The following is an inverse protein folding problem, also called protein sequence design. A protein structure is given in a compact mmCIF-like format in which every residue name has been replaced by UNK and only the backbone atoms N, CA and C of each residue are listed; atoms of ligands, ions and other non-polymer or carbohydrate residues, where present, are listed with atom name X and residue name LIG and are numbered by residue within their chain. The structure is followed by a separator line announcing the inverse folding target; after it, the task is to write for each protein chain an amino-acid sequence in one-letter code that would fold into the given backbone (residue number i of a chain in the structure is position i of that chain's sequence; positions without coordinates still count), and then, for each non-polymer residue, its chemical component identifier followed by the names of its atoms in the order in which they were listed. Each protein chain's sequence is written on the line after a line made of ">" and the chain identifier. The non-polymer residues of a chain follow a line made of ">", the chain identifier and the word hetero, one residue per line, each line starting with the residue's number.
data_IF_832985690149
#
_entry.id   IF_832985690149
#
_cell.length_a   1.000
_cell.length_b   1.000
_cell.length_c   1.000
_cell.angle_alpha   90.00
_cell.angle_beta   90.00
_cell.angle_gamma   90.00
#
_symmetry.space_group_name_H-M   'P 1'
#
loop_
_entity.id
_entity.type
_entity.pdbx_description
1 polymer ?
#
# COMPACT_ATOMS: atom_id res chain seq x y z
N UNK A 1 11.63 3.67 14.14
CA UNK A 1 10.64 3.15 13.02
C UNK A 1 10.60 2.16 12.46
N UNK A 2 9.58 1.08 11.83
CA UNK A 2 10.18 0.54 10.88
C UNK A 2 8.85 0.30 9.84
N UNK A 3 9.01 1.10 9.35
CA UNK A 3 7.70 1.18 7.68
C UNK A 3 7.95 -0.34 7.18
N UNK A 4 6.67 -1.27 7.01
CA UNK A 4 6.67 -2.38 6.23
C UNK A 4 5.85 -2.42 5.87
N UNK A 5 6.04 -3.11 4.57
CA UNK A 5 4.82 -3.44 2.98
C UNK A 5 4.46 -4.66 3.54
N UNK A 6 3.25 -4.86 3.05
CA UNK A 6 2.71 -6.23 3.57
C UNK A 6 2.47 -7.17 2.63
N UNK A 7 2.59 -6.88 0.99
CA UNK A 7 2.20 -8.02 0.05
C UNK A 7 3.65 -8.30 -0.44
N UNK A 8 4.26 -9.77 -0.27
CA UNK A 8 5.14 -10.10 -0.85
C UNK A 8 6.33 -9.82 -0.10
N UNK A 9 6.10 -9.27 1.24
CA UNK A 9 6.83 -8.79 2.80
C UNK A 9 6.89 -9.62 3.71
N UNK A 10 5.92 -8.60 4.68
CA UNK A 10 5.19 -9.40 5.84
C UNK A 10 4.61 -10.38 5.91
N UNK A 11 3.26 -11.01 4.21
CA UNK A 11 2.45 -11.61 3.95
C UNK A 11 2.77 -11.71 2.88
N UNK A 12 2.30 -13.13 2.43
CA UNK A 12 2.07 -13.83 1.09
C UNK A 12 0.58 -13.31 1.06
N UNK A 13 0.02 -12.96 -0.23
CA UNK A 13 -1.17 -12.80 -0.34
C UNK A 13 -2.07 -13.81 -0.52
N UNK A 14 -3.07 -14.11 -0.12
CA UNK A 14 -3.86 -15.26 0.80
C UNK A 14 -3.34 -16.16 1.37
N UNK A 15 -2.39 -16.01 2.20
CA UNK A 15 -1.11 -16.46 3.26
C UNK A 15 -1.44 -15.74 4.85
N UNK A 16 -1.34 -16.72 5.91
CA UNK A 16 -1.02 -15.86 7.29
C UNK A 16 -0.01 -15.76 7.15
N UNK A 17 0.57 -14.84 8.00
CA UNK A 17 2.11 -14.41 8.48
C UNK A 17 2.84 -15.62 8.94
N UNK A 18 3.85 -16.07 8.52
CA UNK A 18 4.63 -17.14 9.12
C UNK A 18 5.00 -16.76 10.73
N UNK A 19 5.03 -17.77 11.41
CA UNK A 19 5.46 -17.82 12.96
C UNK A 19 6.64 -17.09 13.14
N UNK A 20 7.70 -16.71 12.24
CA UNK A 20 8.85 -16.05 12.25
C UNK A 20 8.59 -14.24 12.12
N UNK A 21 7.79 -14.25 11.12
CA UNK A 21 7.23 -12.79 11.09
C UNK A 21 6.71 -12.30 12.65
N UNK A 22 5.44 -12.79 12.72
CA UNK A 22 4.37 -12.98 13.62
C UNK A 22 5.38 -12.82 15.20
N UNK A 23 6.83 -13.37 15.30
CA UNK A 23 7.53 -13.27 16.10
C UNK A 23 8.45 -11.98 16.34
N UNK A 24 8.62 -12.10 14.84
CA UNK A 24 9.71 -10.86 14.84
C UNK A 24 9.11 -9.14 15.25
N UNK A 25 7.71 -8.98 14.60
CA UNK A 25 7.21 -7.81 14.80
C UNK A 25 6.73 -7.31 15.96
N UNK A 26 6.85 -8.53 16.99
CA UNK A 26 6.78 -8.45 18.81
C UNK A 26 7.81 -8.33 19.37
N UNK A 27 9.13 -8.72 19.08
CA UNK A 27 10.26 -8.29 19.43
C UNK A 27 10.47 -7.14 19.30
N UNK A 28 10.20 -6.29 17.47
CA UNK A 28 10.17 -5.18 17.45
C UNK A 28 9.73 -4.03 18.57
N UNK A 29 8.31 -4.88 19.04
CA UNK A 29 7.21 -3.91 19.75
C UNK A 29 7.93 -3.81 21.26
N UNK A 30 8.54 -5.23 21.28
CA UNK A 30 8.57 -5.26 22.80
C UNK A 30 10.79 -4.14 23.57
N UNK A 31 10.79 -4.12 22.02
CA UNK A 31 12.37 -3.53 22.08
C UNK A 31 11.97 -1.64 22.41
N UNK A 32 10.53 -1.54 22.22
CA UNK A 32 9.69 -0.36 22.23
C UNK A 32 10.08 0.95 20.98
N UNK A 33 10.31 -0.09 19.78
CA UNK A 33 10.12 0.47 18.71
C UNK A 33 9.07 0.24 17.46
N UNK A 34 8.35 1.59 17.14
CA UNK A 34 7.14 1.60 16.28
C UNK A 34 7.04 0.81 15.27
N UNK A 35 6.04 -0.33 15.01
CA UNK A 35 6.05 -0.57 13.30
C UNK A 35 5.22 0.31 12.82
N UNK A 36 4.84 0.63 11.74
CA UNK A 36 4.13 1.27 10.64
C UNK A 36 3.79 0.08 9.55
N UNK A 37 2.06 -0.36 8.99
CA UNK A 37 2.26 -0.71 7.94
C UNK A 37 2.11 -0.08 6.63
N UNK A 38 2.73 -0.03 5.65
CA UNK A 38 2.78 1.06 4.13
C UNK A 38 2.52 -0.18 3.54
N UNK A 39 0.97 -0.03 2.50
CA UNK A 39 0.90 -1.04 1.82
C UNK A 39 -0.18 -0.38 0.43
N UNK A 40 -0.36 -0.79 -0.44
CA UNK A 40 -1.02 -0.59 -1.70
C UNK A 40 -2.88 -1.60 -1.24
N UNK A 41 -2.67 -2.00 -0.10
CA UNK A 41 -4.11 -2.57 0.08
C UNK A 41 -5.10 -1.07 0.79
N UNK A 42 -6.24 -1.63 0.56
CA UNK A 42 -7.36 -0.45 1.38
C UNK A 42 -7.21 -1.06 2.89
N UNK A 43 -7.80 0.28 3.29
CA UNK A 43 -7.95 0.49 4.94
C UNK A 43 -8.50 -1.30 5.18
N UNK A 44 -9.15 -1.40 5.15
CA UNK A 44 -10.40 -2.71 5.66
C UNK A 44 -8.90 -4.56 5.52
N UNK A 45 -8.10 -4.35 4.12
CA UNK A 45 -7.40 -5.27 4.09
C UNK A 45 -6.16 -5.00 4.76
N UNK A 46 -5.53 -3.61 5.59
CA UNK A 46 -4.44 -3.40 5.85
C UNK A 46 -4.99 -3.57 7.69
N UNK A 47 -6.25 -3.91 7.91
CA UNK A 47 -6.71 -4.18 9.31
C UNK A 47 -6.39 -5.61 9.62
N UNK A 48 -7.09 -5.67 8.80
CA UNK A 48 -6.81 -7.90 8.49
C UNK A 48 -5.06 -8.21 8.82
N UNK A 49 -4.22 -7.51 7.82
CA UNK A 49 -3.44 -7.50 8.03
C UNK A 49 -2.82 -7.71 9.37
N UNK A 50 -3.12 -6.40 10.07
CA UNK A 50 -2.74 -6.01 11.78
C UNK A 50 -3.06 -7.05 12.38
N UNK A 51 -4.24 -7.22 12.70
CA UNK A 51 -4.54 -8.09 13.67
C UNK A 51 -4.18 -9.81 13.48
N UNK A 52 -3.88 -10.00 12.11
CA UNK A 52 -3.05 -11.40 11.72
C UNK A 52 -1.76 -11.51 12.05
N UNK A 53 -0.72 -10.27 12.41
CA UNK A 53 0.44 -9.79 12.91
C UNK A 53 0.66 -9.81 14.30
N UNK A 54 -1.15 -9.65 14.84
CA UNK A 54 -0.75 -9.35 16.32
C UNK A 54 -0.57 -8.38 16.56
N UNK A 55 -0.69 -7.20 15.49
CA UNK A 55 -0.66 -5.45 15.77
C UNK A 55 -2.27 -5.24 16.28
N UNK A 56 -2.30 -4.47 17.55
CA UNK A 56 -3.63 -3.71 18.17
C UNK A 56 -3.08 -2.56 18.34
N UNK A 57 -2.63 -1.87 18.22
CA UNK A 57 -2.05 -0.31 18.25
C UNK A 57 -0.85 -0.55 17.17
N UNK A 58 -1.42 0.47 15.82
CA UNK A 58 -0.58 0.18 14.59
C UNK A 58 -0.84 1.44 13.55
N UNK A 59 -0.46 2.23 13.26
CA UNK A 59 -0.12 3.03 12.35
C UNK A 59 0.06 2.63 10.81
N UNK A 60 -1.07 2.91 10.24
CA UNK A 60 -1.26 2.40 8.62
C UNK A 60 -1.32 3.44 7.92
N UNK A 61 -0.50 3.17 6.83
CA UNK A 61 -0.35 3.88 5.56
C UNK A 61 -1.02 3.09 4.23
N UNK A 62 -2.16 3.10 4.19
CA UNK A 62 -3.07 2.67 2.91
C UNK A 62 -3.19 3.34 1.79
N UNK A 63 -3.59 2.54 0.88
CA UNK A 63 -3.93 2.98 -0.68
C UNK A 63 -2.79 3.56 -1.38
N UNK A 64 -1.21 3.10 -1.15
CA UNK A 64 -0.06 3.51 -1.50
C UNK A 64 -0.15 5.23 -0.76
N UNK A 65 -0.43 5.10 -0.01
CA UNK A 65 -0.57 6.84 0.69
C UNK A 65 -1.72 7.68 1.15
N UNK A 66 -2.73 7.27 0.12
CA UNK A 66 -3.94 8.19 -0.08
C UNK A 66 -4.58 8.03 1.60
N UNK A 67 -4.30 7.25 2.04
CA UNK A 67 -4.91 6.85 3.56
C UNK A 67 -3.97 6.74 4.32
N UNK A 68 -3.92 7.54 5.56
CA UNK A 68 -3.12 7.06 6.84
C UNK A 68 -4.60 6.94 8.13
N UNK A 69 -4.37 5.69 8.78
CA UNK A 69 -5.20 5.44 9.80
C UNK A 69 -4.77 5.22 11.00
N UNK A 70 -5.04 4.60 12.06
CA UNK A 70 -4.32 4.21 13.49
C UNK A 70 -5.66 3.11 13.78
N UNK A 71 -5.25 2.25 14.03
CA UNK A 71 -5.91 0.94 14.65
C UNK A 71 -5.49 1.08 16.04
N UNK A 72 -6.50 0.90 17.06
CA UNK A 72 -6.30 0.78 18.33
C UNK A 72 -7.12 -0.40 18.52
N UNK A 73 -7.03 -1.43 19.43
CA UNK A 73 -7.71 -2.90 19.45
C UNK A 73 -8.03 -3.46 18.05
N UNK A 74 -9.78 -3.27 18.22
CA UNK A 74 -10.40 -3.61 17.10
C UNK A 74 -11.30 -2.96 16.03
N UNK A 75 -10.76 -1.22 17.05
CA UNK A 75 -11.07 -0.18 15.86
C UNK A 75 -9.96 0.61 15.01
N UNK A 76 -10.41 1.19 14.32
CA UNK A 76 -9.64 1.73 13.24
C UNK A 76 -10.21 3.46 13.49
N UNK A 77 -9.69 4.30 13.33
CA UNK A 77 -9.64 6.06 13.10
C UNK A 77 -8.97 6.24 11.44
N UNK A 78 -10.04 6.89 10.75
CA UNK A 78 -8.97 7.62 9.63
C UNK A 78 -8.47 8.95 10.07
N UNK A 79 -7.22 8.97 9.64
CA UNK A 79 -6.62 10.40 10.29
C UNK A 79 -6.58 10.98 9.45
N UNK A 80 -6.29 10.93 7.72
CA UNK A 80 -6.55 11.53 6.88
C UNK A 80 -6.59 10.70 5.94
N UNK A 81 -6.80 11.51 4.90
CA UNK A 81 -7.55 11.48 3.32
C UNK A 81 -7.66 12.13 2.19
N UNK A 82 -6.81 11.50 0.96
CA UNK A 82 -6.53 12.38 0.19
C UNK A 82 -7.15 12.11 -1.17
N UNK A 83 -8.50 12.68 -1.49
CA UNK A 83 -8.99 12.69 -3.11
C UNK A 83 -8.76 12.53 -4.20
N UNK A 84 -8.72 11.42 -4.96
CA UNK A 84 -7.96 11.55 -6.26
C UNK A 84 -9.07 12.20 -7.49
N UNK A 85 -8.78 12.61 -8.35
CA UNK A 85 -9.75 13.59 -9.35
C UNK A 85 -10.06 12.40 -10.61
N UNK A 86 -11.29 11.80 -9.79
CA UNK A 86 -11.86 10.91 -10.57
C UNK A 86 -12.41 10.72 -11.49
N UNK A 87 -13.13 12.29 -12.06
CA UNK A 87 -13.13 12.44 -13.33
C UNK A 87 -12.14 12.45 -14.68
N UNK A 88 -10.73 12.97 -14.03
CA UNK A 88 -9.75 12.92 -15.15
C UNK A 88 -9.47 11.46 -15.48
N UNK A 89 -9.25 10.44 -14.36
CA UNK A 89 -9.13 9.16 -14.13
C UNK A 89 -10.38 8.21 -15.14
N UNK A 90 -11.29 8.77 -15.24
CA UNK A 90 -12.21 8.62 -15.80
C UNK A 90 -12.58 8.93 -16.95
N UNK A 91 -12.27 9.73 -17.20
CA UNK A 91 -12.19 10.71 -18.95
C UNK A 91 -10.93 9.74 -19.77
N UNK A 92 -9.74 9.80 -19.28
CA UNK A 92 -8.73 8.68 -19.74
C UNK A 92 -9.28 7.20 -19.46
N UNK A 93 -9.99 6.67 -19.19
CA UNK A 93 -10.27 4.98 -18.60
C UNK A 93 -11.01 5.46 -20.28
N UNK A 94 -11.87 5.81 -20.59
CA UNK A 94 -13.31 5.73 -21.14
C UNK A 94 -12.55 6.29 -22.77
N UNK A 95 -11.73 6.93 -23.09
CA UNK A 95 -11.07 6.96 -24.10
C UNK A 95 -9.60 6.15 -24.63
N UNK A 96 -9.02 5.04 -24.02
CA UNK A 96 -8.40 4.71 -23.95
C UNK A 96 -8.99 2.74 -24.38
N UNK A 97 -9.85 2.57 -23.67
CA UNK A 97 -10.63 1.46 -24.10
C UNK A 97 -11.91 1.23 -23.87
N UNK A 98 -12.37 0.44 -25.01
CA UNK A 98 -13.63 0.13 -24.62
C UNK A 98 -14.39 -1.32 -23.41
N UNK A 99 -13.04 -1.23 -22.92
CA UNK A 99 -12.57 -3.13 -22.06
C UNK A 99 -12.54 -2.75 -20.49
N UNK A 100 -12.31 -1.49 -20.73
CA UNK A 100 -11.45 -1.06 -18.85
C UNK A 100 -12.40 -0.91 -17.91
N UNK A 101 -12.77 -1.77 -16.65
CA UNK A 101 -13.74 -1.46 -15.70
C UNK A 101 -13.00 -0.29 -14.42
N UNK A 102 -13.65 0.07 -13.84
CA UNK A 102 -12.83 1.32 -13.21
C UNK A 102 -13.96 0.97 -11.59
N UNK A 103 -12.84 0.59 -10.60
CA UNK A 103 -13.17 0.45 -9.22
C UNK A 103 -13.17 1.58 -8.33
N UNK A 104 -13.64 2.55 -7.66
CA UNK A 104 -13.52 3.10 -7.21
C UNK A 104 -13.45 2.79 -4.90
N UNK A 105 -12.28 3.17 -4.38
CA UNK A 105 -12.31 2.84 -3.09
C UNK A 105 -13.45 3.53 -2.55
N UNK A 106 -14.25 2.85 -1.40
CA UNK A 106 -15.06 3.05 -0.21
C UNK A 106 -14.56 3.09 0.93
N UNK A 107 -13.76 3.45 1.59
CA UNK A 107 -13.02 3.55 2.97
C UNK A 107 -13.48 2.75 3.47
N UNK A 108 -13.10 1.46 3.75
CA UNK A 108 -13.47 0.59 5.14
C UNK A 108 -14.72 -0.31 4.59
N UNK A 109 -14.97 -0.35 3.62
CA UNK A 109 -16.00 -1.23 3.10
C UNK A 109 -15.90 -1.67 1.69
N UNK A 110 -15.48 -1.57 0.74
CA UNK A 110 -15.20 -2.01 -0.37
C UNK A 110 -14.78 -1.50 -1.62
N UNK A 111 -15.35 -1.83 -2.84
CA UNK A 111 -15.43 -0.64 -3.95
C UNK A 111 -16.51 -0.34 -4.63
N UNK A 112 -17.05 0.64 -5.31
CA UNK A 112 -17.87 1.12 -6.52
C UNK A 112 -17.17 0.88 -7.77
N UNK A 113 -17.76 -0.09 -8.20
CA UNK A 113 -17.32 -0.62 -9.42
C UNK A 113 -18.33 -0.40 -11.01
N UNK A 114 -17.73 -0.58 -12.23
CA UNK A 114 -18.11 -0.33 -13.20
C UNK A 114 -18.65 -0.99 -13.68
N UNK A 115 -18.20 -2.26 -13.54
CA UNK A 115 -18.32 -3.78 -13.95
C UNK A 115 -17.61 -4.77 -12.99
N UNK A 116 -18.17 -6.09 -12.70
CA UNK A 116 -17.63 -6.62 -11.62
C UNK A 116 -16.32 -6.97 -12.34
N UNK A 117 -15.20 -6.91 -11.29
CA UNK A 117 -14.12 -7.34 -10.87
C UNK A 117 -13.84 -8.43 -10.69
N UNK A 118 -12.76 -9.44 -11.51
CA UNK A 118 -12.80 -11.20 -11.14
C UNK A 118 -12.92 -11.04 -9.60
N UNK A 119 -13.19 -12.38 -9.05
CA UNK A 119 -12.84 -12.59 -7.95
C UNK A 119 -11.89 -12.77 -6.99
N UNK A 120 -11.42 -12.19 -6.26
CA UNK A 120 -10.44 -11.91 -5.43
C UNK A 120 -9.20 -10.99 -5.36
N UNK A 121 -9.42 -9.68 -6.93
CA UNK A 121 -8.61 -8.83 -7.05
C UNK A 121 -9.09 -7.54 -6.39
N UNK A 122 -10.37 -7.55 -5.86
CA UNK A 122 -10.68 -6.31 -4.74
C UNK A 122 -11.51 -6.41 -3.53
N UNK A 123 -10.36 -6.23 -2.44
CA UNK A 123 -10.82 -6.38 -1.11
C UNK A 123 -12.12 -5.69 -0.49
N UNK A 124 -12.73 -6.63 -0.21
CA UNK A 124 -14.19 -6.25 0.34
C UNK A 124 -14.91 -6.41 -0.10
N UNK A 125 -16.80 -5.75 -0.20
CA UNK A 125 -17.84 -5.54 -1.20
C UNK A 125 -17.44 -4.65 -2.49
N UNK A 126 -18.06 -5.23 -3.43
CA UNK A 126 -18.10 -4.63 -4.85
C UNK A 126 -19.68 -3.97 -5.01
N UNK A 127 -20.27 -2.88 -5.38
CA UNK A 127 -21.25 -2.25 -5.53
C UNK A 127 -20.97 -1.82 -7.01
N UNK A 128 -22.01 -2.53 -8.22
CA UNK A 128 -21.69 -1.73 -9.24
C UNK A 128 -22.90 -0.47 -9.31
N UNK A 129 -22.19 0.27 -9.85
CA UNK A 129 -23.21 2.02 -10.12
C UNK A 129 -22.65 2.48 -11.47
N UNK A 130 -23.53 3.39 -11.95
CA UNK A 130 -23.24 4.24 -12.90
C UNK A 130 -22.11 5.31 -12.80
N UNK A 131 -21.33 5.59 -13.78
CA UNK A 131 -20.05 6.24 -13.63
C UNK A 131 -20.64 7.56 -12.95
N UNK A 132 -21.86 8.29 -12.68
CA UNK A 132 -22.27 9.75 -12.50
C UNK A 132 -22.14 9.33 -10.73
N UNK A 133 -22.42 8.32 -10.46
CA UNK A 133 -21.87 8.33 -8.83
C UNK A 133 -20.86 8.08 -8.71
N UNK A 134 -19.44 8.02 -9.45
CA UNK A 134 -17.97 8.20 -9.26
C UNK A 134 -17.59 9.26 -9.37
N UNK A 135 -18.35 10.33 -9.88
CA UNK A 135 -17.83 11.77 -9.42
C UNK A 135 -18.87 12.68 -8.65
N UNK A 136 -19.73 12.14 -8.13
CA UNK A 136 -20.39 12.88 -6.82
C UNK A 136 -19.70 12.43 -5.23
N UNK A 137 -18.98 11.33 -5.56
CA UNK A 137 -18.13 10.44 -4.09
C UNK A 137 -16.96 10.45 -4.17
N UNK A 138 -16.36 11.44 -3.42
CA UNK A 138 -14.72 11.65 -3.22
C UNK A 138 -14.10 9.96 -3.26
N UNK A 139 -13.31 9.42 -3.83
CA UNK A 139 -12.36 8.71 -3.59
C UNK A 139 -10.86 8.76 -3.08
N UNK A 140 -10.06 7.94 -2.23
CA UNK A 140 -8.54 8.19 -2.41
C UNK A 140 -7.89 7.04 -3.31
N UNK A 141 -8.39 6.14 -3.83
CA UNK A 141 -8.08 5.48 -5.39
C UNK A 141 -9.09 4.77 -5.93
N UNK A 142 -8.00 4.99 -7.28
CA UNK A 142 -9.21 3.89 -8.63
C UNK A 142 -8.58 3.16 -8.86
N UNK A 143 -8.74 1.71 -8.67
CA UNK A 143 -8.35 1.08 -10.03
C UNK A 143 -8.86 0.56 -11.36
N UNK A 144 -8.05 0.27 -12.51
CA UNK A 144 -8.62 0.32 -13.31
C UNK A 144 -7.79 -0.67 -13.94
N UNK A 145 -8.79 -1.84 -14.54
CA UNK A 145 -8.22 -3.27 -15.11
C UNK A 145 -8.93 -3.67 -16.21
N UNK A 146 -8.09 -3.98 -17.06
CA UNK A 146 -8.24 -4.23 -18.79
C UNK A 146 -7.48 -4.51 -19.17
N UNK A 147 -7.34 -5.20 -20.54
CA UNK A 147 -6.37 -5.39 -21.37
C UNK A 147 -5.14 -3.70 -22.01
N UNK A 148 -4.11 -4.57 -21.74
CA UNK A 148 -3.08 -3.27 -21.66
C UNK A 148 -3.08 -2.29 -20.90
N UNK A 149 -4.00 -2.35 -19.60
CA UNK A 149 -4.38 -0.77 -18.63
C UNK A 149 -2.86 -0.31 -18.50
N UNK A 150 -1.80 -0.71 -17.94
CA UNK A 150 -0.10 -0.38 -18.33
C UNK A 150 -0.38 1.17 -19.53
N UNK A 151 -0.58 1.19 -20.29
CA UNK A 151 -0.36 1.94 -21.83
C UNK A 151 -1.16 3.60 -21.10
N UNK A 152 -2.04 3.21 -20.04
CA UNK A 152 -2.90 4.79 -19.57
C UNK A 152 -1.68 5.19 -18.80
N UNK A 153 -0.77 4.55 -17.82
CA UNK A 153 0.06 5.44 -16.97
C UNK A 153 0.97 6.51 -17.14
N UNK A 154 1.51 6.78 -18.33
CA UNK A 154 2.00 8.19 -19.19
C UNK A 154 1.15 9.13 -19.16
N UNK A 155 0.13 8.80 -19.91
CA UNK A 155 -1.24 9.47 -20.02
C UNK A 155 -1.72 10.48 -18.63
N UNK A 156 -1.51 9.76 -17.08
CA UNK A 156 -2.80 9.79 -16.26
C UNK A 156 -1.49 10.42 -15.27
N UNK A 157 -0.10 10.24 -15.43
CA UNK A 157 1.47 11.05 -14.93
C UNK A 157 0.80 12.52 -15.73
N UNK A 158 0.77 12.20 -16.72
CA UNK A 158 0.84 13.86 -17.62
C UNK A 158 0.01 14.58 -17.42
N UNK A 159 -1.12 14.24 -16.68
CA UNK A 159 -2.24 14.82 -16.06
C UNK A 159 -2.20 15.28 -14.23
N UNK A 160 -1.14 14.87 -13.78
CA UNK A 160 -0.44 15.00 -12.64
C UNK A 160 -0.95 13.88 -11.37
N UNK A 161 -1.24 12.91 -11.86
CA UNK A 161 -1.98 11.58 -11.26
C UNK A 161 -1.02 11.01 -10.59
N UNK A 162 -1.12 10.35 -9.59
CA UNK A 162 0.41 9.31 -9.49
C UNK A 162 -0.64 7.85 -9.96
N UNK A 163 0.16 7.21 -10.29
CA UNK A 163 -0.32 5.73 -11.56
C UNK A 163 0.85 4.54 -11.28
N UNK A 164 0.34 3.63 -10.58
CA UNK A 164 1.15 2.40 -10.71
C UNK A 164 0.87 1.38 -11.44
N UNK A 165 1.31 0.93 -12.64
CA UNK A 165 0.69 -0.49 -13.30
C UNK A 165 1.55 -1.81 -11.99
N UNK A 166 0.81 -2.68 -11.37
CA UNK A 166 0.85 -3.26 -10.67
C UNK A 166 1.19 -4.87 -11.59
N UNK A 167 0.95 -4.73 -12.81
CA UNK A 167 0.84 -5.53 -13.60
C UNK A 167 0.33 -5.23 -15.18
N UNK A 168 0.39 -5.56 -16.42
CA UNK A 168 -0.11 -5.43 -17.58
C UNK A 168 -1.54 -4.41 -17.84
N UNK A 169 -2.28 -5.31 -17.16
CA UNK A 169 -3.99 -5.63 -16.68
C UNK A 169 -4.38 -4.44 -15.31
N UNK A 170 -3.67 -4.20 -14.81
CA UNK A 170 -3.96 -3.35 -13.67
C UNK A 170 -3.16 -2.15 -13.14
N UNK A 171 -4.02 -0.95 -13.17
CA UNK A 171 -3.11 0.12 -12.66
C UNK A 171 -4.07 0.94 -11.65
N UNK A 172 -3.62 1.09 -10.53
CA UNK A 172 -3.57 1.62 -9.01
C UNK A 172 -3.58 3.29 -9.05
N UNK A 173 -4.58 4.19 -9.64
CA UNK A 173 -4.81 6.02 -9.45
C UNK A 173 -4.63 6.12 -8.22
N UNK A 174 -3.91 7.01 -7.97
CA UNK A 174 -4.29 7.79 -6.57
C UNK A 174 -3.96 9.39 -7.10
N UNK A 175 -3.69 10.24 -5.90
CA UNK A 175 -3.54 11.55 -5.81
C UNK A 175 -2.60 12.25 -6.27
N UNK A 176 -1.92 13.13 -6.92
CA UNK A 176 -0.88 13.58 -7.16
C UNK A 176 0.03 14.14 -5.92
N UNK A 177 1.75 13.48 -5.86
CA UNK A 177 2.45 13.88 -5.05
C UNK A 177 1.94 12.84 -3.38
N UNK A 178 1.35 12.09 -3.83
CA UNK A 178 0.94 10.98 -2.65
C UNK A 178 1.56 9.84 -2.90
N UNK A 179 2.23 9.59 -2.12
CA UNK A 179 3.03 8.31 -1.61
C UNK A 179 3.11 7.49 -0.51
N UNK A 180 3.06 5.89 -0.08
CA UNK A 180 3.94 5.55 0.73
C UNK A 180 4.50 6.60 1.39
N UNK A 181 5.82 7.37 0.92
CA UNK A 181 6.76 7.97 1.70
C UNK A 181 5.86 9.42 2.18
N UNK A 182 5.26 9.74 1.50
CA UNK A 182 5.13 11.16 1.86
C UNK A 182 4.02 11.16 3.36
N UNK A 183 3.59 10.13 3.05
CA UNK A 183 2.43 9.86 4.87
C UNK A 183 2.92 9.50 5.58
N UNK A 184 4.05 8.40 5.87
CA UNK A 184 5.05 7.67 6.64
C UNK A 184 5.78 8.88 6.98
N UNK A 185 6.19 10.07 6.61
CA UNK A 185 6.73 11.44 7.02
C UNK A 185 5.85 12.06 7.80
N UNK A 186 4.93 11.79 7.61
CA UNK A 186 3.36 12.61 8.95
C UNK A 186 3.59 11.82 9.77
N UNK A 187 3.37 10.38 9.61
CA UNK A 187 3.33 9.43 11.05
C UNK A 187 4.65 9.44 11.61
N UNK A 188 6.28 9.53 11.14
CA UNK A 188 7.01 10.08 11.83
C UNK A 188 7.22 10.93 12.78
N UNK A 189 6.51 12.28 12.02
CA UNK A 189 6.30 13.58 12.88
C UNK A 189 5.51 13.25 13.78
N UNK A 190 4.64 12.68 13.90
CA UNK A 190 3.43 12.25 14.67
C UNK A 190 4.09 11.48 15.88
N UNK A 191 4.62 10.45 15.88
CA UNK A 191 5.66 9.40 16.76
C UNK A 191 6.88 10.08 17.05
N UNK A 192 7.51 11.33 16.52
CA UNK A 192 8.38 12.06 17.15
C UNK A 192 9.54 10.93 16.93
N UNK A 193 9.66 10.83 15.49
CA UNK A 193 10.86 9.74 15.48
C UNK A 193 11.79 10.75 14.81
N UNK A 194 13.02 10.57 14.86
CA UNK A 194 14.06 11.47 14.51
C UNK A 194 14.28 10.08 12.80
N UNK A 195 14.30 11.38 11.89
CA UNK A 195 14.49 10.52 10.34
C UNK A 195 15.80 9.71 10.83
N UNK A 196 16.55 9.51 11.05
CA UNK A 196 17.86 8.72 10.95
C UNK A 196 17.40 7.65 11.84
N UNK A 197 16.44 7.50 12.62
CA UNK A 197 16.13 6.17 12.73
C UNK A 197 14.62 5.65 12.28
N UNK A 198 14.66 5.59 10.88
CA UNK A 198 13.93 5.57 9.92
C UNK A 198 14.27 3.91 9.27
N UNK A 199 13.19 2.80 9.54
CA UNK A 199 13.97 1.16 8.37
C UNK A 199 12.74 1.83 7.41
N UNK A 200 12.82 0.87 6.54
CA UNK A 200 11.86 0.48 5.12
C UNK A 200 12.10 -1.05 4.76
N UNK A 201 10.95 -1.65 4.91
CA UNK A 201 10.72 -3.03 4.62
C UNK A 201 10.06 -2.88 3.35
N UNK A 202 10.44 -3.85 2.23
CA UNK A 202 9.92 -3.61 1.47
C UNK A 202 10.21 -4.70 -0.17
N UNK A 203 9.36 -5.08 -1.10
CA UNK A 203 9.58 -5.35 -2.32
C UNK A 203 8.82 -5.04 -3.68
N UNK A 204 8.08 -4.21 -3.44
CA UNK A 204 7.66 -3.29 -4.97
C UNK A 204 7.74 -2.30 -5.11
N UNK A 205 7.92 -2.02 -6.85
CA UNK A 205 7.54 -0.60 -7.12
C UNK A 205 7.55 0.30 -6.30
N UNK A 206 6.50 0.18 -5.82
CA UNK A 206 5.85 1.46 -4.97
C UNK A 206 6.29 1.67 -3.75
N UNK A 207 7.12 0.26 -3.41
CA UNK A 207 8.16 0.69 -2.18
C UNK A 207 9.58 1.73 -2.18
N UNK A 208 9.94 1.96 -3.67
CA UNK A 208 11.15 2.89 -3.88
C UNK A 208 10.98 4.65 -3.63
N UNK A 209 10.11 4.95 -3.35
CA UNK A 209 9.66 6.23 -2.70
C UNK A 209 9.83 5.99 -1.15
N UNK A 210 9.68 5.17 -0.46
CA UNK A 210 9.27 4.25 0.59
C UNK A 210 11.06 4.73 1.59
N UNK A 211 11.71 3.23 0.24
CA UNK A 211 13.09 3.50 0.62
C UNK A 211 14.50 4.57 0.67
N UNK A 212 14.12 5.37 -0.27
CA UNK A 212 14.70 6.77 -0.67
C UNK A 212 14.21 7.70 0.70
N UNK A 213 13.02 7.20 1.21
CA UNK A 213 12.91 8.73 2.64
C UNK A 213 13.34 7.84 3.66
N UNK A 214 13.69 6.49 3.77
CA UNK A 214 14.38 5.98 4.91
C UNK A 214 15.58 6.08 4.93
N UNK A 215 16.28 6.30 6.57
CA UNK A 215 17.29 5.82 6.79
C UNK A 215 18.30 4.86 5.99
N UNK A 216 17.71 3.51 6.15
CA UNK A 216 17.97 2.48 6.05
C UNK A 216 16.61 1.44 5.07
N UNK A 217 16.87 1.15 3.59
CA UNK A 217 16.18 0.89 3.21
C UNK A 217 16.57 -0.88 3.01
N UNK A 218 15.43 -1.78 3.29
CA UNK A 218 15.54 -3.45 3.01
C UNK A 218 14.62 -3.76 1.95
N UNK A 219 15.88 -4.15 0.98
CA UNK A 219 14.44 -5.11 -0.13
C UNK A 219 14.50 -6.47 0.31
N UNK A 220 13.30 -7.05 0.24
CA UNK A 220 13.14 -8.54 -0.03
C UNK A 220 14.00 -9.09 -1.26
N UNK A 221 14.54 -10.18 -1.13
CA UNK A 221 15.47 -10.84 -1.63
C UNK A 221 14.83 -11.40 -2.68
N UNK A 222 13.87 -11.41 -3.16
CA UNK A 222 12.76 -11.91 -4.20
C UNK A 222 12.26 -10.67 -4.99
N UNK A 223 12.68 -9.40 -4.88
CA UNK A 223 12.61 -7.92 -5.21
C UNK A 223 12.99 -8.11 -6.82
N UNK A 224 12.27 -7.21 -7.38
CA UNK A 224 12.77 -6.89 -8.62
C UNK A 224 14.22 -6.23 -8.88
N UNK A 225 14.86 -6.51 -9.66
CA UNK A 225 16.49 -5.46 -9.76
C UNK A 225 16.40 -4.27 -9.58
N UNK A 226 15.19 -3.23 -9.92
CA UNK A 226 15.37 -2.27 -10.47
C UNK A 226 14.92 -1.43 -8.44
N UNK A 227 13.77 -2.27 -7.83
CA UNK A 227 13.84 -2.39 -6.33
C UNK A 227 14.94 -2.72 -5.67
N UNK A 228 15.26 -3.64 -5.79
CA UNK A 228 16.88 -3.68 -5.08
C UNK A 228 17.92 -3.00 -5.58
N UNK A 229 17.93 -2.42 -6.64
CA UNK A 229 19.18 -1.13 -7.07
C UNK A 229 18.46 0.28 -5.61
N UNK A 230 17.16 -0.15 -5.33
CA UNK A 230 16.67 1.15 -4.87
C UNK A 230 16.90 1.46 -3.45
N UNK A 231 16.85 0.11 -2.44
CA UNK A 231 17.79 -0.40 -1.10
C UNK A 231 19.19 -0.50 -1.09
N UNK A 232 19.00 0.30 0.38
CA UNK A 232 20.49 0.17 1.04
C UNK A 232 20.97 -1.36 1.51
N UNK A 233 20.24 -2.06 1.32
CA UNK A 233 20.33 -3.49 2.11
C UNK A 233 19.08 -3.98 1.55
N UNK A 234 20.28 -5.71 1.28
CA UNK A 234 19.01 -6.97 1.43
C UNK A 234 19.28 -8.28 2.16
N UNK A 235 17.60 -8.35 2.19
CA UNK A 235 17.22 -9.67 3.02
C UNK A 235 16.98 -10.49 2.39
N UNK A 236 17.19 -12.14 2.67
CA UNK A 236 16.56 -12.98 2.50
C UNK A 236 14.93 -13.19 1.61
N UNK A 237 14.68 -13.75 0.37
CA UNK A 237 13.37 -13.66 0.28
C UNK A 237 12.26 -14.32 0.89
N UNK A 238 11.00 -13.90 0.75
CA UNK A 238 10.22 -15.04 1.36
C UNK A 238 10.39 -16.27 2.29
N UNK A 239 10.41 -17.23 1.25
CA UNK A 239 10.93 -18.40 2.04
C UNK A 239 12.06 -18.53 2.87
N UNK A 240 13.07 -17.73 3.28
CA UNK A 240 14.20 -17.24 4.01
C UNK A 240 13.57 -16.79 5.00
N UNK A 241 12.18 -16.22 5.10
CA UNK A 241 12.02 -15.83 6.23
C UNK A 241 12.22 -14.07 6.42
N UNK A 242 13.05 -13.52 5.08
CA UNK A 242 13.74 -12.35 4.94
C UNK A 242 12.58 -11.26 5.58
N UNK A 243 11.87 -10.83 5.92
CA UNK A 243 11.10 -9.73 6.88
C UNK A 243 11.54 -10.09 8.04
N UNK A 244 11.64 -11.39 8.53
CA UNK A 244 11.97 -11.38 9.65
C UNK A 244 13.34 -10.84 10.19
N UNK A 245 13.92 -11.60 9.15
CA UNK A 245 15.63 -11.65 9.66
C UNK A 245 15.73 -10.26 9.65
N UNK A 246 15.22 -9.26 9.05
CA UNK A 246 15.35 -7.59 8.81
C UNK A 246 14.93 -6.90 9.95
N UNK A 247 13.98 -7.76 10.24
CA UNK A 247 13.73 -6.70 11.63
C UNK A 247 14.31 -7.14 12.40
N UNK A 248 14.94 -8.41 12.90
CA UNK A 248 15.69 -8.83 14.03
C UNK A 248 17.07 -7.84 13.33
N UNK A 249 17.66 -7.70 12.24
CA UNK A 249 19.01 -7.36 12.27
C UNK A 249 19.07 -5.76 12.48
N UNK A 250 17.84 -5.12 12.89
CA UNK A 250 18.27 -3.54 13.09
C UNK A 250 17.39 -3.55 14.57
N UNK A 251 17.16 -4.00 15.38
CA UNK A 251 16.71 -4.29 16.51
C UNK A 251 17.74 -3.86 17.56
N UNK A 252 18.86 -3.39 17.28
CA UNK A 252 20.39 -2.71 17.71
C UNK A 252 21.31 -4.01 18.53
#
# INVERSE_FOLDING_TARGET
>A
MFACDIDGTLLRTGQPPTPAVRHATQEVLRAGHHIVLATGRSVKGAVSAALQLGLRDVWMVTSNGAITAHLVGDHYQVVEQHPVDTATVIDIAMRAAAAVRIAAEIVGVGWRVSAPFPGHELNGAQRQAPLDEFLENPTPRVALHGPDAHRMVPTLVARGLTAIATRPDWVDVTPPAISKASSLEKVRIELGVDPEHTVAIGDGENDIEMFRWAAHAVAMGHASPLVLAAATHRTGSFDDEGAANALRSLLG
#
